data_IF_583473050315
#
_entry.id   IF_583473050315
#
_cell.length_a   1.000
_cell.length_b   1.000
_cell.length_c   1.000
_cell.angle_alpha   90.00
_cell.angle_beta   90.00
_cell.angle_gamma   90.00
#
_symmetry.space_group_name_H-M   'P 1'
#
loop_
_entity.id
_entity.type
_entity.pdbx_description
1 polymer ?
#
# COMPACT_ATOMS: atom_id res chain seq x y z
N UNK A 1 10.16 19.45 4.05
CA UNK A 1 10.45 20.15 5.27
C UNK A 1 11.32 18.95 5.77
N UNK A 2 12.14 19.31 7.07
CA UNK A 2 13.15 18.49 8.01
C UNK A 2 12.30 17.27 8.28
N UNK A 3 10.85 17.91 8.78
CA UNK A 3 9.92 16.48 9.52
C UNK A 3 9.45 15.83 8.52
N UNK A 4 9.38 16.22 6.96
CA UNK A 4 9.61 15.37 5.41
C UNK A 4 10.12 14.43 5.78
N UNK A 5 11.65 14.80 5.73
CA UNK A 5 12.81 13.86 5.48
C UNK A 5 12.90 12.51 6.91
N UNK A 6 11.91 13.04 7.26
CA UNK A 6 12.70 11.49 8.61
C UNK A 6 11.96 10.25 8.34
N UNK A 7 10.82 10.48 7.66
CA UNK A 7 9.67 9.26 7.15
C UNK A 7 10.36 9.18 5.36
N UNK A 8 11.22 9.44 4.62
CA UNK A 8 11.55 9.91 3.46
C UNK A 8 13.46 9.41 3.33
N UNK A 9 13.94 9.22 2.12
CA UNK A 9 15.12 9.38 1.43
C UNK A 9 15.37 10.44 1.90
N UNK A 10 16.71 10.70 2.15
CA UNK A 10 17.56 11.74 2.19
C UNK A 10 18.77 12.22 1.48
N UNK A 11 18.36 12.65 0.77
CA UNK A 11 20.29 13.08 -0.09
C UNK A 11 21.04 14.22 0.94
N UNK A 12 22.03 13.51 1.07
CA UNK A 12 23.74 14.73 1.57
C UNK A 12 24.39 15.00 0.34
N UNK A 13 24.51 16.16 -0.26
CA UNK A 13 25.02 16.48 -1.49
C UNK A 13 26.44 16.88 -0.93
N UNK A 14 27.28 16.43 -1.86
CA UNK A 14 28.69 16.78 -1.52
C UNK A 14 29.65 18.27 -2.00
N UNK A 15 28.70 19.45 -2.02
CA UNK A 15 28.58 20.64 -2.77
C UNK A 15 28.90 20.46 -4.23
N UNK A 16 29.30 19.07 -4.70
CA UNK A 16 29.41 19.08 -6.53
C UNK A 16 28.72 18.99 -7.36
N UNK A 17 27.55 18.58 -6.54
CA UNK A 17 26.47 18.16 -7.53
C UNK A 17 25.89 16.38 -7.45
N UNK A 18 26.97 15.96 -6.49
CA UNK A 18 27.03 14.66 -6.46
C UNK A 18 26.35 13.96 -5.14
N UNK A 19 25.63 12.75 -4.78
CA UNK A 19 25.33 12.37 -3.45
C UNK A 19 26.25 11.79 -3.23
N UNK A 20 26.90 12.14 -1.33
CA UNK A 20 27.92 12.03 -0.96
C UNK A 20 26.98 11.09 0.35
N UNK A 21 26.21 11.25 0.56
CA UNK A 21 25.39 10.16 1.54
C UNK A 21 24.06 9.89 1.31
N UNK A 22 22.98 8.85 1.46
CA UNK A 22 22.34 8.91 1.31
C UNK A 22 21.70 8.43 3.43
N UNK A 23 20.58 8.88 3.04
CA UNK A 23 20.31 8.89 4.86
C UNK A 23 18.86 8.65 5.00
N UNK A 24 18.50 7.03 4.79
CA UNK A 24 17.57 6.57 4.88
C UNK A 24 16.69 6.50 6.12
N UNK A 25 15.03 6.95 6.32
CA UNK A 25 14.49 7.17 7.66
C UNK A 25 15.16 7.70 8.46
N UNK A 26 15.94 8.77 8.59
CA UNK A 26 16.79 9.20 9.63
C UNK A 26 16.06 9.89 10.83
N UNK A 27 16.27 10.26 11.91
CA UNK A 27 15.98 11.20 12.32
C UNK A 27 16.10 13.09 12.53
N UNK A 28 15.19 13.94 12.94
CA UNK A 28 15.44 14.78 12.32
C UNK A 28 16.83 15.61 13.25
N UNK A 29 16.88 15.07 14.25
CA UNK A 29 17.94 15.02 15.27
C UNK A 29 19.66 14.73 14.08
N UNK A 30 19.49 13.19 13.77
CA UNK A 30 20.48 13.19 13.44
C UNK A 30 21.18 13.62 11.97
N UNK A 31 19.69 14.00 10.84
CA UNK A 31 19.86 15.05 9.95
C UNK A 31 20.58 15.90 10.07
N UNK A 32 19.75 16.65 11.29
CA UNK A 32 20.78 17.58 11.23
C UNK A 32 22.13 18.01 11.55
N UNK A 33 22.13 16.86 12.75
CA UNK A 33 23.97 16.83 13.14
C UNK A 33 24.81 15.93 12.00
N UNK A 34 24.12 15.38 10.75
CA UNK A 34 25.01 15.22 9.67
C UNK A 34 24.74 16.26 8.59
N UNK A 35 24.19 17.27 8.85
CA UNK A 35 24.49 18.88 7.84
C UNK A 35 23.67 18.28 6.18
N UNK A 36 22.49 17.62 7.06
CA UNK A 36 21.38 17.51 5.88
C UNK A 36 20.71 18.34 5.48
N UNK A 37 20.24 19.22 6.94
CA UNK A 37 19.56 20.07 6.94
C UNK A 37 19.86 21.25 6.52
N UNK A 38 19.51 22.33 5.73
CA UNK A 38 20.24 23.46 5.00
C UNK A 38 19.76 24.67 6.12
N UNK A 39 20.26 26.49 5.60
CA UNK A 39 19.88 26.85 6.45
C UNK A 39 17.96 27.50 6.75
N UNK A 40 17.54 27.12 5.70
CA UNK A 40 16.04 27.41 5.82
C UNK A 40 15.19 26.51 6.50
N UNK A 41 15.85 25.16 7.12
CA UNK A 41 15.02 24.06 8.01
C UNK A 41 14.69 22.91 6.90
N UNK A 42 14.83 23.16 5.26
CA UNK A 42 14.66 22.10 4.57
C UNK A 42 16.00 20.99 4.61
N UNK A 43 15.53 19.57 3.53
CA UNK A 43 16.87 18.56 3.37
C UNK A 43 16.38 18.46 1.35
N UNK A 44 17.38 17.63 1.46
CA UNK A 44 17.27 17.45 -0.10
C UNK A 44 16.39 15.82 -0.15
N UNK A 45 15.34 16.09 -0.45
CA UNK A 45 14.16 14.77 -0.30
C UNK A 45 14.12 14.17 -1.89
N UNK A 46 14.35 12.78 -1.33
CA UNK A 46 14.49 11.49 -2.56
C UNK A 46 13.04 11.82 -3.17
N UNK A 47 12.52 11.82 -4.61
CA UNK A 47 11.21 11.99 -4.58
C UNK A 47 10.70 10.70 -5.49
N UNK A 48 11.67 9.49 -5.46
CA UNK A 48 11.45 8.28 -5.76
C UNK A 48 11.59 7.92 -7.48
N UNK A 49 12.05 9.64 -8.04
CA UNK A 49 12.54 9.62 -9.49
C UNK A 49 13.49 9.18 -9.93
N UNK A 50 14.55 7.94 -10.44
CA UNK A 50 16.05 7.90 -10.71
C UNK A 50 15.80 7.96 -12.35
N UNK A 51 17.01 8.81 -12.95
CA UNK A 51 17.24 8.01 -14.06
C UNK A 51 18.53 7.06 -14.49
N UNK A 52 18.57 5.85 -15.07
CA UNK A 52 19.77 5.06 -15.22
C UNK A 52 20.60 5.66 -16.67
N UNK A 53 21.89 5.21 -16.26
CA UNK A 53 22.60 5.28 -17.54
C UNK A 53 22.37 3.66 -17.67
N UNK A 54 23.05 3.22 -19.12
CA UNK A 54 23.38 1.86 -20.09
C UNK A 54 23.97 1.15 -19.04
N UNK A 55 25.32 1.82 -18.64
CA UNK A 55 25.98 0.86 -17.68
C UNK A 55 25.43 0.48 -16.30
N UNK A 56 24.96 1.27 -15.55
CA UNK A 56 24.29 0.95 -14.08
C UNK A 56 23.39 -0.20 -14.42
N UNK A 57 22.28 -0.07 -15.57
CA UNK A 57 21.02 -0.76 -16.38
C UNK A 57 21.78 -2.02 -16.50
N UNK A 58 23.15 -2.07 -16.62
CA UNK A 58 23.87 -2.98 -16.83
C UNK A 58 24.37 -3.95 -15.77
N UNK A 59 24.39 -3.41 -14.93
CA UNK A 59 25.02 -4.18 -13.39
C UNK A 59 24.02 -4.02 -12.73
N UNK A 60 22.76 -4.05 -12.83
CA UNK A 60 21.53 -4.59 -12.13
C UNK A 60 21.40 -5.39 -13.06
N UNK A 61 20.90 -5.56 -13.99
CA UNK A 61 20.80 -7.08 -14.46
C UNK A 61 21.90 -8.21 -14.62
N UNK A 62 22.95 -7.56 -14.58
CA UNK A 62 23.79 -9.01 -13.72
C UNK A 62 23.89 -9.68 -12.80
N UNK A 63 22.72 -8.35 -11.91
CA UNK A 63 23.25 -8.98 -10.51
C UNK A 63 21.51 -10.50 -10.56
N UNK A 64 20.69 -10.79 -11.75
CA UNK A 64 19.88 -11.58 -11.96
C UNK A 64 19.98 -12.44 -13.20
N UNK A 65 21.05 -12.27 -14.14
CA UNK A 65 20.94 -12.75 -15.18
C UNK A 65 22.57 -13.77 -15.10
N UNK A 66 22.79 -14.55 -16.19
CA UNK A 66 23.72 -15.49 -16.50
C UNK A 66 23.43 -15.87 -18.01
N UNK A 67 25.10 -15.45 -18.26
CA UNK A 67 25.16 -15.33 -20.39
C UNK A 67 24.42 -14.69 -20.59
N UNK A 68 24.13 -13.26 -20.04
CA UNK A 68 22.80 -12.53 -20.59
C UNK A 68 21.49 -13.12 -20.89
N UNK A 69 21.03 -14.15 -19.79
CA UNK A 69 19.67 -14.23 -19.78
C UNK A 69 19.05 -14.47 -18.07
N UNK A 70 18.14 -14.11 -18.30
CA UNK A 70 17.09 -14.52 -16.52
C UNK A 70 17.65 -15.58 -16.25
N UNK A 71 18.34 -15.37 -14.78
CA UNK A 71 18.95 -16.43 -13.74
C UNK A 71 17.82 -16.62 -13.03
N UNK A 72 16.91 -17.81 -13.08
CA UNK A 72 15.85 -17.90 -11.94
C UNK A 72 16.00 -17.65 -10.40
N UNK A 73 17.21 -18.83 -10.07
CA UNK A 73 17.72 -18.85 -8.89
C UNK A 73 18.08 -17.63 -8.51
N UNK A 74 18.93 -17.10 -9.36
CA UNK A 74 19.54 -15.48 -8.79
C UNK A 74 18.24 -14.80 -8.73
N UNK A 75 17.49 -14.69 -9.49
CA UNK A 75 15.97 -13.80 -9.70
C UNK A 75 15.64 -13.57 -8.36
N UNK A 76 15.27 -15.22 -8.09
CA UNK A 76 14.45 -15.65 -6.88
C UNK A 76 15.30 -15.16 -5.42
N UNK A 77 16.87 -15.56 -5.13
CA UNK A 77 17.53 -14.85 -4.54
C UNK A 77 17.57 -13.35 -3.66
N UNK A 78 17.07 -12.52 -4.98
CA UNK A 78 16.73 -10.99 -4.61
C UNK A 78 15.82 -10.96 -4.77
N UNK A 79 14.48 -11.44 -5.15
CA UNK A 79 13.18 -11.60 -4.90
C UNK A 79 12.47 -12.16 -4.11
N UNK A 80 12.49 -12.22 -2.63
CA UNK A 80 11.98 -12.90 -1.58
C UNK A 80 11.24 -11.68 -0.29
N UNK A 81 10.53 -12.55 0.47
CA UNK A 81 10.23 -12.60 1.60
C UNK A 81 11.24 -12.17 2.75
N UNK A 82 11.93 -13.03 2.45
CA UNK A 82 12.98 -13.16 3.36
C UNK A 82 14.42 -12.14 3.78
N UNK A 83 14.72 -11.92 2.30
CA UNK A 83 16.08 -10.81 2.30
C UNK A 83 15.18 -9.39 1.64
N UNK A 84 14.15 -9.20 1.59
CA UNK A 84 13.12 -8.02 1.25
C UNK A 84 13.94 -6.89 1.00
N UNK A 85 15.01 -6.94 -0.05
CA UNK A 85 15.75 -5.93 -0.74
C UNK A 85 15.03 -5.07 -1.18
N UNK A 86 15.29 -3.45 -0.51
CA UNK A 86 14.80 -2.35 -0.47
C UNK A 86 15.53 -1.16 -2.06
N UNK A 87 14.78 -1.22 -2.88
CA UNK A 87 15.38 -0.10 -3.56
C UNK A 87 16.06 1.39 -3.19
N UNK A 88 14.98 1.70 -1.94
CA UNK A 88 15.70 3.30 -1.88
C UNK A 88 16.73 2.66 -0.26
N UNK A 89 16.38 1.69 0.43
CA UNK A 89 17.58 1.36 1.55
C UNK A 89 18.59 0.69 0.95
N UNK A 90 18.78 -0.16 -0.01
CA UNK A 90 19.70 -1.30 -0.60
C UNK A 90 20.22 -0.69 -1.62
N UNK A 91 19.42 -0.24 -2.89
CA UNK A 91 19.98 -0.27 -4.12
C UNK A 91 20.72 1.06 -4.41
N UNK A 92 20.32 2.22 -3.78
CA UNK A 92 20.60 3.59 -3.98
C UNK A 92 21.83 3.70 -2.75
N UNK A 93 21.86 3.30 -1.41
CA UNK A 93 23.10 3.27 -0.62
C UNK A 93 24.70 3.12 -1.31
N UNK A 94 24.58 2.15 -1.93
CA UNK A 94 26.30 1.67 -3.11
C UNK A 94 26.59 2.93 -4.06
N UNK A 95 25.41 3.67 -3.65
CA UNK A 95 25.67 4.65 -4.90
C UNK A 95 26.25 6.01 -4.46
N UNK A 96 26.34 6.54 -3.31
CA UNK A 96 26.99 7.57 -2.27
C UNK A 96 28.32 7.08 -2.56
N UNK A 97 28.68 8.54 -2.48
CA UNK A 97 30.31 8.23 -2.58
C UNK A 97 31.28 8.25 -1.33
N UNK A 98 30.74 8.33 -0.02
CA UNK A 98 31.20 8.23 1.45
C UNK A 98 30.44 7.10 1.99
N UNK A 99 29.89 6.53 1.45
CA UNK A 99 29.35 4.71 1.78
C UNK A 99 30.23 3.94 2.09
N UNK A 100 30.29 3.04 2.76
CA UNK A 100 31.02 2.30 3.09
C UNK A 100 30.57 1.04 3.59
N UNK A 101 30.99 -0.26 2.94
CA UNK A 101 30.25 -2.05 3.25
C UNK A 101 29.95 -2.29 4.80
N UNK A 102 30.66 -1.87 6.03
CA UNK A 102 30.66 -1.66 7.14
C UNK A 102 29.21 -1.13 7.17
N UNK A 103 29.16 0.27 6.93
CA UNK A 103 28.00 0.92 7.44
C UNK A 103 26.87 0.39 6.66
N UNK A 104 26.83 -0.33 5.56
CA UNK A 104 25.52 -0.73 4.48
C UNK A 104 24.77 -1.76 5.60
N UNK A 105 25.60 -2.87 6.06
CA UNK A 105 25.60 -3.86 7.00
C UNK A 105 24.78 -3.42 8.04
N UNK A 106 24.55 -2.34 8.22
CA UNK A 106 23.82 -1.92 9.59
C UNK A 106 22.90 -0.97 9.33
N UNK A 107 22.41 -0.49 7.89
CA UNK A 107 21.16 0.39 7.86
C UNK A 107 20.33 -0.65 8.20
N UNK A 108 19.03 0.14 8.04
CA UNK A 108 17.45 -0.77 9.02
C UNK A 108 17.11 -1.51 7.63
N UNK A 109 16.69 -2.46 7.71
CA UNK A 109 15.79 -3.71 6.84
C UNK A 109 14.68 -3.13 6.56
N UNK A 110 13.79 -3.24 5.36
CA UNK A 110 12.26 -3.57 5.28
C UNK A 110 12.05 -4.74 5.71
N UNK A 111 13.08 -5.87 6.25
CA UNK A 111 12.12 -6.80 7.31
C UNK A 111 13.38 -6.88 8.32
N UNK A 112 13.58 -8.15 8.67
CA UNK A 112 14.39 -8.38 9.49
C UNK A 112 16.44 -8.63 8.78
N UNK A 113 17.16 -8.32 10.24
CA UNK A 113 18.59 -9.16 9.53
C UNK A 113 18.65 -10.34 9.49
N UNK A 114 19.14 -11.18 8.31
CA UNK A 114 19.39 -12.48 8.09
C UNK A 114 20.42 -12.19 7.17
N UNK A 115 20.73 -14.05 6.84
CA UNK A 115 21.91 -14.37 5.75
C UNK A 115 21.96 -14.34 4.55
N UNK A 116 20.27 -14.25 4.18
CA UNK A 116 20.50 -13.92 3.09
C UNK A 116 20.04 -12.41 2.67
N UNK A 117 19.69 -11.50 3.67
CA UNK A 117 19.56 -9.74 2.99
C UNK A 117 21.32 -9.70 2.82
N UNK A 118 21.94 -10.07 4.37
CA UNK A 118 23.30 -9.76 3.81
C UNK A 118 24.21 -10.50 2.51
N UNK A 119 23.87 -11.40 2.23
CA UNK A 119 24.26 -11.88 0.90
C UNK A 119 23.61 -10.90 -0.12
N UNK A 120 22.04 -10.77 -0.29
CA UNK A 120 21.93 -9.80 -1.33
C UNK A 120 22.45 -7.99 -1.20
N UNK A 121 22.98 -7.61 0.33
CA UNK A 121 23.52 -6.47 0.27
C UNK A 121 25.04 -7.09 -0.44
N UNK A 122 25.54 -7.64 -0.16
CA UNK A 122 27.19 -7.89 -0.50
C UNK A 122 27.07 -8.07 -1.84
N UNK A 123 26.35 -8.76 -2.80
CA UNK A 123 26.12 -8.68 -4.47
C UNK A 123 25.63 -7.06 -4.77
N UNK A 124 24.88 -6.57 -4.14
CA UNK A 124 24.48 -5.00 -4.62
C UNK A 124 25.52 -4.06 -4.60
N UNK A 125 26.86 -4.36 -3.32
CA UNK A 125 27.51 -3.82 -3.45
C UNK A 125 28.81 -3.73 -4.16
N UNK A 126 28.96 -5.47 -4.25
CA UNK A 126 29.95 -5.27 -5.24
C UNK A 126 29.60 -4.82 -6.91
N UNK A 127 28.38 -4.72 -7.06
CA UNK A 127 27.67 -4.38 -8.26
C UNK A 127 27.75 -3.18 -8.30
N UNK A 128 27.68 -2.21 -7.62
CA UNK A 128 27.00 -0.87 -7.45
C UNK A 128 28.10 0.34 -7.22
N UNK A 129 29.07 -0.09 -6.21
CA UNK A 129 29.65 0.84 -5.41
C UNK A 129 30.78 1.24 -6.33
N UNK A 130 31.19 0.67 -7.82
CA UNK A 130 31.76 1.42 -8.55
C UNK A 130 31.32 3.03 -9.00
N UNK A 131 29.95 3.28 -9.22
CA UNK A 131 28.90 3.83 -10.06
C UNK A 131 29.03 5.08 -8.77
N UNK A 132 28.36 6.63 -9.44
CA UNK A 132 27.57 7.71 -8.35
C UNK A 132 26.91 8.22 -8.78
N UNK A 133 26.01 8.90 -7.73
CA UNK A 133 24.58 9.61 -8.04
C UNK A 133 24.55 10.77 -8.16
N UNK A 134 24.27 11.45 -8.95
CA UNK A 134 23.86 12.94 -8.98
C UNK A 134 22.56 13.16 -8.87
N UNK A 135 22.51 14.69 -8.30
CA UNK A 135 21.54 14.91 -7.56
C UNK A 135 21.04 15.82 -8.98
N UNK A 136 19.56 15.92 -9.39
CA UNK A 136 18.62 17.08 -10.04
C UNK A 136 18.05 17.53 -8.72
N UNK A 137 17.96 18.57 -8.67
CA UNK A 137 17.26 19.66 -7.66
C UNK A 137 16.43 20.32 -8.68
N UNK A 138 14.82 19.93 -8.08
CA UNK A 138 13.21 20.36 -8.45
C UNK A 138 12.93 21.25 -7.79
N UNK A 139 13.73 22.06 -7.65
CA UNK A 139 12.66 23.22 -6.75
C UNK A 139 12.60 24.63 -7.97
N UNK A 140 11.44 25.33 -7.20
CA UNK A 140 10.60 25.42 -6.36
C UNK A 140 9.67 23.51 -6.80
N UNK A 141 9.66 22.85 -5.66
CA UNK A 141 8.59 21.65 -5.68
C UNK A 141 7.52 21.80 -4.76
N UNK A 142 6.89 21.07 -5.23
CA UNK A 142 5.63 20.31 -3.34
C UNK A 142 6.07 18.59 -3.58
N UNK A 143 5.59 18.23 -2.85
CA UNK A 143 6.21 16.39 -2.85
C UNK A 143 5.14 15.73 -1.47
N UNK A 144 4.31 15.54 -2.57
CA UNK A 144 3.05 14.99 -2.08
C UNK A 144 3.17 13.52 -2.17
N UNK A 145 2.80 12.83 -0.65
CA UNK A 145 3.20 11.62 -0.39
C UNK A 145 1.69 11.08 0.43
N UNK A 146 1.29 9.74 -0.48
CA UNK A 146 0.26 9.03 -0.10
C UNK A 146 0.44 7.63 -0.06
N UNK A 147 1.32 6.96 0.47
CA UNK A 147 1.96 5.45 0.76
C UNK A 147 0.92 4.64 1.60
N UNK A 148 -0.15 5.07 2.07
CA UNK A 148 -1.12 4.24 2.94
C UNK A 148 -2.36 4.57 2.10
N UNK A 149 -3.72 3.96 2.32
CA UNK A 149 -4.91 4.18 2.19
C UNK A 149 -5.53 5.12 2.74
N UNK A 150 -4.79 5.40 4.38
CA UNK A 150 -5.54 6.47 5.45
C UNK A 150 -4.75 7.89 4.50
N UNK A 151 -3.52 8.19 4.34
CA UNK A 151 -2.89 9.08 3.84
C UNK A 151 -3.76 9.51 2.14
N UNK A 152 -4.11 8.60 1.20
CA UNK A 152 -4.99 8.69 0.36
C UNK A 152 -6.40 9.25 0.86
N UNK A 153 -6.93 8.81 1.66
CA UNK A 153 -8.21 9.14 2.12
C UNK A 153 -8.43 10.62 2.65
N UNK A 154 -7.41 11.16 3.74
CA UNK A 154 -7.08 11.87 4.14
C UNK A 154 -6.64 12.95 3.31
N UNK A 155 -5.96 12.89 2.23
CA UNK A 155 -5.80 13.59 1.00
C UNK A 155 -6.63 14.21 -0.27
N UNK A 156 -7.80 13.19 0.08
CA UNK A 156 -8.79 13.31 -1.15
C UNK A 156 -10.03 13.71 -0.22
N UNK A 157 -10.17 14.37 0.90
CA UNK A 157 -11.24 14.44 1.77
C UNK A 157 -10.78 15.73 2.33
N UNK A 158 -9.65 15.85 3.28
CA UNK A 158 -9.80 16.72 4.43
C UNK A 158 -8.93 17.37 4.09
N UNK A 159 -7.65 16.88 3.16
CA UNK A 159 -6.39 18.04 2.40
C UNK A 159 -6.69 18.54 1.62
N UNK A 160 -7.16 18.56 0.66
CA UNK A 160 -7.04 19.05 -0.89
C UNK A 160 -7.46 20.09 -1.50
N UNK A 161 -8.14 20.80 -0.09
CA UNK A 161 -8.00 22.63 -0.10
C UNK A 161 -6.53 23.12 -0.19
N UNK A 162 -5.76 21.88 0.60
CA UNK A 162 -4.50 22.53 0.34
C UNK A 162 -3.83 23.01 -1.15
N UNK A 163 -3.64 22.05 -1.86
CA UNK A 163 -4.04 21.61 -3.59
C UNK A 163 -4.72 22.67 -4.23
N UNK A 164 -5.50 23.35 -3.85
CA UNK A 164 -6.40 24.05 -5.43
C UNK A 164 -5.54 24.88 -6.24
N UNK A 165 -4.12 25.55 -5.41
CA UNK A 165 -3.50 25.74 -6.53
C UNK A 165 -2.48 25.18 -7.73
N UNK A 166 -3.12 23.60 -7.73
CA UNK A 166 -2.48 22.60 -8.47
C UNK A 166 -3.51 22.18 -9.49
N UNK A 167 -4.55 22.55 -9.47
CA UNK A 167 -5.93 22.56 -9.86
C UNK A 167 -6.60 21.14 -9.56
N UNK A 168 -6.33 20.77 -8.35
CA UNK A 168 -6.87 19.77 -7.65
C UNK A 168 -8.56 20.19 -7.02
N UNK A 169 -9.71 19.27 -6.73
CA UNK A 169 -10.80 19.45 -6.64
C UNK A 169 -11.54 17.82 -6.30
N UNK A 170 -12.22 18.08 -5.69
CA UNK A 170 -13.04 16.87 -4.46
C UNK A 170 -14.38 16.61 -5.71
N UNK A 171 -14.47 17.17 -7.19
CA UNK A 171 -15.12 17.08 -8.14
C UNK A 171 -14.83 16.72 -9.38
N UNK A 172 -14.64 16.20 -9.87
CA UNK A 172 -13.86 15.69 -11.36
C UNK A 172 -14.86 14.56 -11.88
N UNK A 173 -15.24 15.07 -13.11
CA UNK A 173 -15.75 14.41 -14.21
C UNK A 173 -17.17 13.54 -13.49
N UNK A 174 -17.58 14.28 -12.40
CA UNK A 174 -19.19 13.85 -11.90
C UNK A 174 -20.33 15.06 -12.37
N UNK A 175 -21.56 14.65 -11.75
CA UNK A 175 -22.77 15.54 -11.77
C UNK A 175 -23.30 15.80 -10.09
N UNK A 176 -22.71 15.45 -9.53
CA UNK A 176 -22.81 16.11 -8.20
C UNK A 176 -22.43 17.19 -7.24
N UNK A 177 -22.99 17.82 -7.45
CA UNK A 177 -23.15 19.90 -7.26
C UNK A 177 -22.34 19.64 -5.69
N UNK A 178 -22.51 18.91 -4.98
CA UNK A 178 -22.13 19.00 -3.25
C UNK A 178 -23.05 19.20 -2.60
N UNK A 179 -23.10 19.47 -1.46
CA UNK A 179 -23.92 19.60 -0.38
C UNK A 179 -23.85 18.47 0.71
N UNK A 180 -22.99 17.34 0.60
CA UNK A 180 -22.84 16.28 1.24
C UNK A 180 -20.83 16.39 1.06
N UNK A 181 -20.48 16.16 2.85
CA UNK A 181 -18.94 16.04 2.63
C UNK A 181 -18.42 14.51 1.27
N UNK A 182 -18.31 15.00 0.46
CA UNK A 182 -17.91 13.45 -0.45
C UNK A 182 -17.15 14.66 -1.73
N UNK A 183 -15.45 13.13 -1.65
CA UNK A 183 -14.67 13.56 -3.19
C UNK A 183 -14.90 12.85 -4.12
N UNK A 184 -15.94 13.27 -5.56
CA UNK A 184 -16.06 12.37 -6.34
C UNK A 184 -15.45 12.31 -7.58
N UNK A 185 -14.62 11.39 -7.80
CA UNK A 185 -14.36 11.12 -9.12
C UNK A 185 -14.72 10.60 -10.17
N UNK A 186 -15.24 10.70 -11.65
CA UNK A 186 -15.82 9.96 -12.54
C UNK A 186 -16.95 9.01 -11.74
N UNK A 187 -17.61 9.57 -11.57
CA UNK A 187 -18.86 9.17 -10.48
C UNK A 187 -20.30 9.85 -10.39
N UNK A 188 -21.53 8.91 -10.10
CA UNK A 188 -22.56 9.65 -10.54
C UNK A 188 -23.72 9.32 -8.97
N UNK A 189 -23.83 10.75 -8.07
CA UNK A 189 -24.47 10.50 -6.87
C UNK A 189 -26.18 10.96 -7.39
N UNK A 190 -27.05 10.00 -6.95
CA UNK A 190 -28.09 10.17 -6.48
C UNK A 190 -28.42 11.03 -5.41
N UNK A 191 -29.68 12.54 -5.84
CA UNK A 191 -30.06 13.43 -4.78
C UNK A 191 -30.52 13.02 -3.40
N UNK A 192 -30.62 11.45 -2.87
CA UNK A 192 -31.57 11.48 -2.14
C UNK A 192 -30.55 10.44 -0.93
N UNK A 193 -29.16 10.54 -1.34
CA UNK A 193 -27.58 9.53 -0.65
C UNK A 193 -28.06 10.54 0.37
N UNK A 194 -27.24 10.26 1.31
CA UNK A 194 -27.15 10.60 3.14
C UNK A 194 -25.47 10.21 3.25
N UNK A 195 -25.04 10.71 3.73
CA UNK A 195 -23.37 10.80 4.16
C UNK A 195 -23.14 11.70 5.72
N UNK A 196 -23.29 10.32 6.59
CA UNK A 196 -22.31 10.72 8.27
C UNK A 196 -21.60 11.49 7.91
N UNK A 197 -20.21 11.35 7.19
CA UNK A 197 -18.85 12.30 7.18
C UNK A 197 -18.08 12.25 5.72
N UNK A 198 -16.95 12.31 6.16
CA UNK A 198 -15.88 12.34 4.82
C UNK A 198 -16.35 10.95 4.15
N UNK A 199 -16.30 10.86 3.03
CA UNK A 199 -16.31 9.98 1.82
C UNK A 199 -15.49 10.24 0.72
N UNK A 200 -14.57 9.32 0.39
CA UNK A 200 -14.19 9.54 -1.01
C UNK A 200 -14.77 8.57 -1.95
N UNK A 201 -15.05 8.50 -3.10
CA UNK A 201 -15.88 7.72 -4.20
C UNK A 201 -15.01 7.95 -5.49
N UNK A 202 -14.78 6.38 -5.92
CA UNK A 202 -14.15 6.79 -7.97
C UNK A 202 -14.69 5.81 -8.34
N UNK A 203 -15.29 6.13 -9.43
CA UNK A 203 -15.50 5.53 -10.43
C UNK A 203 -16.68 4.54 -10.39
N UNK A 204 -18.22 5.14 -9.87
CA UNK A 204 -18.57 4.56 -9.10
C UNK A 204 -20.01 5.04 -9.53
N UNK A 205 -21.08 4.71 -9.04
CA UNK A 205 -22.74 5.22 -9.04
C UNK A 205 -23.33 4.84 -8.06
N UNK A 206 -23.70 5.78 -7.32
CA UNK A 206 -24.31 5.34 -6.35
C UNK A 206 -26.15 6.48 -6.15
N UNK A 207 -26.66 5.54 -6.36
CA UNK A 207 -28.03 5.26 -7.03
C UNK A 207 -28.91 5.83 -5.14
N UNK A 208 -29.90 5.37 -5.28
CA UNK A 208 -31.26 6.57 -4.24
C UNK A 208 -31.51 5.55 -3.19
N UNK A 209 -31.38 5.82 -2.04
CA UNK A 209 -31.88 4.91 -0.86
C UNK A 209 -30.57 4.73 -0.27
N UNK A 210 -29.55 5.54 -0.72
CA UNK A 210 -27.88 4.68 0.02
C UNK A 210 -27.64 5.85 1.13
N UNK A 211 -27.18 5.23 1.98
CA UNK A 211 -26.42 5.63 3.46
C UNK A 211 -25.39 5.08 3.17
N UNK A 212 -24.08 6.41 3.50
CA UNK A 212 -22.98 6.58 3.61
C UNK A 212 -22.31 6.36 4.26
N UNK A 213 -21.78 5.42 5.94
CA UNK A 213 -21.15 5.96 6.92
C UNK A 213 -19.50 7.44 6.92
N UNK A 214 -19.08 7.26 7.92
CA UNK A 214 -17.73 8.15 7.75
C UNK A 214 -16.69 7.40 7.09
N UNK A 215 -15.76 8.11 7.05
CA UNK A 215 -14.08 7.50 6.47
C UNK A 215 -14.53 6.26 5.52
N UNK A 216 -14.91 6.38 4.61
CA UNK A 216 -15.18 5.65 3.51
C UNK A 216 -14.54 5.86 2.05
N UNK A 217 -14.05 4.83 1.69
CA UNK A 217 -13.94 4.96 0.15
C UNK A 217 -14.68 3.92 -0.56
N UNK A 218 -14.88 4.47 -1.61
CA UNK A 218 -16.14 3.14 -2.52
C UNK A 218 -14.91 3.62 -3.75
N UNK A 219 -14.10 2.58 -4.31
CA UNK A 219 -13.76 2.07 -6.03
C UNK A 219 -14.76 1.13 -6.81
N UNK A 220 -15.58 1.54 -7.89
CA UNK A 220 -15.96 0.98 -9.30
C UNK A 220 -17.00 0.23 -8.62
N UNK A 221 -17.95 0.57 -7.91
CA UNK A 221 -19.11 0.29 -7.21
C UNK A 221 -20.69 1.06 -7.73
N UNK A 222 -21.63 -0.34 -8.38
CA UNK A 222 -22.68 0.35 -8.03
C UNK A 222 -23.47 -0.05 -7.39
N UNK A 223 -23.82 1.24 -6.26
CA UNK A 223 -24.49 0.91 -5.44
C UNK A 223 -25.82 1.54 -5.37
N UNK A 224 -27.35 0.42 -4.90
CA UNK A 224 -28.37 1.41 -4.32
C UNK A 224 -29.10 0.78 -3.52
N UNK A 225 -29.98 1.04 -2.68
CA UNK A 225 -30.90 0.93 -1.54
C UNK A 225 -30.30 0.05 -0.67
N UNK A 226 -28.84 0.89 0.04
CA UNK A 226 -28.00 0.07 0.77
C UNK A 226 -27.25 1.17 1.85
N UNK A 227 -26.67 0.64 3.09
CA UNK A 227 -26.09 1.25 3.97
C UNK A 227 -24.87 0.41 4.16
N UNK A 228 -23.95 1.44 3.95
CA UNK A 228 -22.36 1.05 3.95
C UNK A 228 -22.34 1.71 5.19
N UNK A 229 -21.33 0.98 5.99
CA UNK A 229 -20.89 0.80 7.02
C UNK A 229 -19.88 1.92 7.38
N UNK A 230 -19.27 2.57 8.25
CA UNK A 230 -18.36 3.45 8.45
C UNK A 230 -16.92 2.49 8.23
N UNK A 231 -15.73 3.30 8.38
CA UNK A 231 -13.85 3.14 8.76
C UNK A 231 -13.79 1.99 7.79
N UNK A 232 -13.90 2.24 6.52
CA UNK A 232 -13.87 0.88 5.83
C UNK A 232 -13.42 1.36 3.84
N UNK A 233 -12.89 0.47 3.48
CA UNK A 233 -12.53 0.76 1.83
C UNK A 233 -13.25 -0.11 1.70
N UNK A 234 -14.07 -0.10 0.47
CA UNK A 234 -14.51 -1.22 -0.99
C UNK A 234 -14.29 -0.77 -1.99
N UNK A 235 -13.78 -1.85 -2.56
CA UNK A 235 -13.44 -2.05 -4.28
C UNK A 235 -13.73 -3.58 -4.79
N UNK A 236 -14.48 -3.16 -5.81
CA UNK A 236 -15.40 -4.11 -6.71
C UNK A 236 -14.28 -4.46 -7.98
N UNK A 237 -14.44 -6.14 -7.92
CA UNK A 237 -13.02 -6.68 -8.58
C UNK A 237 -14.54 -7.74 -9.59
N UNK A 238 -14.31 -7.09 -11.40
CA UNK A 238 -14.96 -8.27 -11.76
C UNK A 238 -14.03 -9.27 -11.86
N UNK A 239 -14.11 -10.72 -12.13
CA UNK A 239 -13.65 -11.96 -12.36
C UNK A 239 -13.71 -12.06 -13.73
N UNK A 240 -13.04 -12.95 -14.08
CA UNK A 240 -12.63 -13.79 -15.46
C UNK A 240 -13.83 -14.63 -15.55
N UNK A 241 -14.43 -15.18 -14.91
CA UNK A 241 -15.18 -16.38 -14.79
C UNK A 241 -16.27 -15.69 -14.53
N UNK A 242 -16.92 -14.23 -14.93
CA UNK A 242 -17.83 -13.20 -14.54
C UNK A 242 -18.29 -12.84 -13.38
N UNK A 243 -18.29 -13.48 -12.16
CA UNK A 243 -18.26 -13.21 -10.68
C UNK A 243 -18.16 -12.01 -10.52
N UNK A 244 -18.21 -11.58 -8.76
CA UNK A 244 -17.65 -10.31 -8.72
C UNK A 244 -17.47 -10.89 -7.17
N UNK A 245 -16.06 -9.88 -6.97
CA UNK A 245 -15.88 -9.96 -5.44
C UNK A 245 -15.71 -8.14 -5.42
N UNK A 246 -16.17 -7.98 -3.74
CA UNK A 246 -15.72 -6.93 -3.31
C UNK A 246 -14.62 -6.71 -2.12
N UNK A 247 -13.69 -6.38 -2.11
CA UNK A 247 -12.38 -6.05 -1.06
C UNK A 247 -13.07 -5.55 -0.16
N UNK A 248 -12.93 -5.60 0.94
CA UNK A 248 -12.94 -4.46 2.10
C UNK A 248 -11.98 -4.69 3.05
N UNK A 249 -11.85 -3.89 3.46
CA UNK A 249 -10.75 -3.38 4.58
C UNK A 249 -10.96 -2.33 5.32
N UNK A 250 -10.28 -1.93 6.58
CA UNK A 250 -9.98 -0.71 7.30
C UNK A 250 -9.03 0.23 6.06
N UNK A 251 -9.13 1.61 6.50
CA UNK A 251 -8.48 3.01 5.95
C UNK A 251 -6.84 2.26 6.79
N UNK A 252 -7.25 2.24 7.85
CA UNK A 252 -5.94 1.83 8.50
C UNK A 252 -5.45 0.54 8.87
N UNK A 253 -5.91 -0.49 8.35
CA UNK A 253 -4.99 -1.77 8.06
C UNK A 253 -4.16 -1.92 7.17
N UNK A 254 -3.39 -2.36 7.56
CA UNK A 254 -2.00 -2.91 6.93
C UNK A 254 -1.96 -4.06 6.37
N UNK A 255 -1.86 -3.93 4.49
CA UNK A 255 -1.86 -5.24 3.87
C UNK A 255 -0.65 -5.78 4.23
N UNK A 256 0.45 -5.47 4.40
CA UNK A 256 1.96 -5.99 4.65
C UNK A 256 1.81 -6.81 6.04
N UNK A 257 0.46 -6.39 6.99
CA UNK A 257 0.53 -7.04 8.46
C UNK A 257 0.63 -8.36 8.86
N UNK A 258 1.46 -9.02 9.30
CA UNK A 258 1.88 -10.45 9.28
C UNK A 258 0.04 -10.64 10.52
N UNK A 259 0.16 -11.99 10.14
CA UNK A 259 -0.98 -12.75 10.88
C UNK A 259 0.40 -13.54 11.79
N UNK A 260 -0.36 -13.20 13.32
CA UNK A 260 0.12 -14.09 14.61
C UNK A 260 -0.91 -14.49 15.20
N UNK A 261 -0.28 -15.43 16.02
CA UNK A 261 -1.37 -16.33 16.95
C UNK A 261 -1.21 -15.40 18.11
N UNK A 262 -0.59 -14.67 18.59
CA UNK A 262 -0.43 -14.13 19.55
C UNK A 262 -1.30 -12.54 19.45
N UNK A 263 -0.84 -11.52 20.06
CA UNK A 263 -2.01 -10.27 20.18
C UNK A 263 -0.94 -9.15 19.07
N UNK A 264 -0.49 -9.38 18.49
CA UNK A 264 0.22 -8.83 17.37
C UNK A 264 -0.14 -9.17 16.08
N UNK A 265 -1.28 -9.86 15.99
CA UNK A 265 -1.80 -9.90 14.55
C UNK A 265 -2.42 -8.57 14.33
N UNK A 266 -1.99 -8.64 12.27
CA UNK A 266 -2.36 -7.38 12.07
C UNK A 266 -4.00 -6.88 11.56
N UNK A 267 -3.80 -6.00 11.81
CA UNK A 267 -5.44 -5.28 12.06
C UNK A 267 -6.26 -5.38 11.08
N UNK A 268 -7.58 -6.07 10.99
CA UNK A 268 -8.59 -5.95 9.87
C UNK A 268 -9.81 -5.39 10.44
N UNK A 269 -10.76 -4.51 9.39
CA UNK A 269 -12.04 -4.01 9.63
C UNK A 269 -12.24 -3.21 11.55
N UNK A 270 -11.40 -2.77 11.81
CA UNK A 270 -11.29 -2.32 13.29
C UNK A 270 -11.06 -3.32 14.68
N UNK A 271 -10.87 -4.75 14.11
CA UNK A 271 -10.56 -5.54 15.29
C UNK A 271 -9.13 -6.19 14.87
N UNK A 272 -8.80 -7.25 14.96
CA UNK A 272 -7.54 -7.61 14.62
C UNK A 272 -8.15 -9.42 13.49
N UNK A 273 -6.89 -9.90 12.53
CA UNK A 273 -7.34 -10.60 11.41
C UNK A 273 -7.37 -11.70 12.27
N UNK A 274 -6.91 -11.86 13.22
CA UNK A 274 -6.99 -13.60 14.13
C UNK A 274 -8.49 -13.58 14.49
N UNK A 275 -8.94 -12.03 15.50
CA UNK A 275 -9.86 -12.31 16.09
C UNK A 275 -11.51 -12.30 15.19
N UNK A 276 -11.00 -12.04 13.77
CA UNK A 276 -11.97 -12.44 13.09
C UNK A 276 -11.83 -13.57 12.30
N UNK A 277 -11.17 -14.12 12.60
CA UNK A 277 -10.65 -15.94 11.95
C UNK A 277 -11.40 -16.53 12.95
N UNK A 278 -10.93 -16.26 14.25
CA UNK A 278 -12.12 -16.81 15.41
C UNK A 278 -13.34 -17.01 15.36
N UNK A 279 -14.03 -15.77 15.33
CA UNK A 279 -14.82 -15.43 15.22
C UNK A 279 -15.72 -16.39 14.01
N UNK A 280 -15.56 -15.95 12.47
CA UNK A 280 -15.82 -17.35 11.68
C UNK A 280 -15.57 -18.46 11.48
N UNK A 281 -15.04 -18.64 12.60
CA UNK A 281 -14.26 -20.29 13.14
C UNK A 281 -13.85 -21.04 11.55
N UNK A 282 -12.19 -20.39 11.40
CA UNK A 282 -11.60 -20.81 10.32
C UNK A 282 -10.32 -21.06 10.45
N UNK A 283 -9.78 -22.19 10.06
CA UNK A 283 -8.64 -22.60 10.41
C UNK A 283 -7.87 -21.55 9.25
N UNK A 284 -6.05 -21.82 9.79
CA UNK A 284 -5.27 -20.82 8.98
C UNK A 284 -5.08 -21.86 8.06
N UNK A 285 -5.41 -22.79 6.78
CA UNK A 285 -5.69 -23.35 6.43
C UNK A 285 -6.64 -23.40 5.35
N UNK A 286 -7.66 -23.06 5.56
CA UNK A 286 -8.47 -22.04 5.36
C UNK A 286 -8.16 -20.76 4.60
N UNK A 287 -7.44 -19.60 4.97
CA UNK A 287 -7.20 -18.35 4.59
C UNK A 287 -6.03 -18.29 3.85
N UNK A 288 -4.95 -19.42 4.05
CA UNK A 288 -3.95 -19.23 3.54
C UNK A 288 -3.13 -20.94 3.01
N UNK A 289 -2.29 -20.87 1.96
CA UNK A 289 -2.33 -21.67 1.33
C UNK A 289 -0.44 -22.38 1.29
N UNK A 290 0.14 -21.32 1.87
CA UNK A 290 1.41 -21.47 2.60
C UNK A 290 1.25 -22.14 4.65
N UNK A 291 1.44 -22.99 4.60
CA UNK A 291 2.18 -23.92 5.92
C UNK A 291 2.80 -22.78 6.88
N UNK A 292 3.72 -22.44 6.44
CA UNK A 292 4.74 -20.98 6.43
C UNK A 292 4.16 -19.83 7.42
N UNK A 293 4.41 -19.77 9.13
CA UNK A 293 3.50 -18.48 9.50
C UNK A 293 3.99 -17.37 8.62
N UNK A 294 5.38 -17.45 8.55
CA UNK A 294 6.11 -16.34 7.90
C UNK A 294 5.35 -15.83 6.92
N UNK A 295 4.81 -16.61 5.94
CA UNK A 295 4.31 -16.07 4.84
C UNK A 295 3.34 -15.61 4.92
N UNK A 296 2.41 -15.24 6.15
CA UNK A 296 1.08 -15.35 6.27
C UNK A 296 0.74 -13.82 6.97
N UNK A 297 -0.20 -12.88 5.50
CA UNK A 297 0.06 -11.52 5.72
C UNK A 297 -1.96 -11.38 4.91
N UNK A 298 -2.10 -9.94 5.63
CA UNK A 298 -3.24 -9.51 5.10
C UNK A 298 -3.85 -9.90 3.57
N UNK A 299 -1.98 -9.12 2.77
CA UNK A 299 -2.41 -9.15 1.58
C UNK A 299 -2.66 -10.36 1.04
N UNK A 300 -2.38 -11.57 1.17
CA UNK A 300 -2.79 -12.63 0.61
C UNK A 300 -3.38 -13.67 1.41
N UNK A 301 -4.24 -12.93 2.37
CA UNK A 301 -5.10 -13.65 3.21
C UNK A 301 -6.70 -13.62 1.99
N UNK A 302 -7.17 -15.00 2.13
CA UNK A 302 -8.37 -15.25 1.16
C UNK A 302 -10.00 -15.28 2.45
N UNK A 303 -10.18 -14.05 2.26
CA UNK A 303 -11.38 -13.31 3.14
C UNK A 303 -12.32 -13.21 2.25
N UNK A 304 -12.30 -12.76 0.48
CA UNK A 304 -13.50 -11.84 -0.37
C UNK A 304 -13.58 -13.26 -0.80
N UNK A 305 -15.25 -13.34 -1.12
CA UNK A 305 -16.33 -14.43 -0.96
C UNK A 305 -16.00 -13.60 -2.93
N UNK A 306 -16.31 -14.55 -3.72
CA UNK A 306 -16.92 -14.41 -4.86
C UNK A 306 -18.26 -15.02 -4.81
N UNK A 307 -19.10 -13.73 -5.61
CA UNK A 307 -20.93 -13.44 -5.34
C UNK A 307 -21.16 -13.70 -7.00
N UNK A 308 -22.38 -14.03 -6.89
CA UNK A 308 -22.86 -13.96 -8.98
C UNK A 308 -23.47 -12.66 -9.13
N UNK A 309 -23.57 -11.69 -8.01
CA UNK A 309 -24.06 -10.27 -8.93
C UNK A 309 -22.96 -9.35 -7.32
N UNK A 310 -22.92 -7.96 -8.36
CA UNK A 310 -21.93 -7.02 -7.91
C UNK A 310 -23.39 -6.74 -6.32
N UNK A 311 -24.37 -6.35 -6.05
CA UNK A 311 -25.11 -6.63 -5.23
C UNK A 311 -24.98 -7.41 -4.05
N UNK A 312 -24.51 -8.55 -4.44
CA UNK A 312 -24.27 -10.02 -3.57
C UNK A 312 -22.93 -9.21 -2.69
N UNK A 313 -22.00 -9.37 -3.51
CA UNK A 313 -20.58 -9.22 -3.19
C UNK A 313 -20.82 -7.94 -2.57
N UNK A 314 -21.27 -6.76 -2.29
CA UNK A 314 -21.47 -5.79 -1.56
C UNK A 314 -22.09 -5.53 0.01
N UNK A 315 -22.92 -6.58 -0.59
CA UNK A 315 -23.98 -7.06 1.19
C UNK A 315 -22.86 -8.11 1.80
N UNK A 316 -22.12 -8.63 0.99
CA UNK A 316 -21.52 -9.59 2.08
C UNK A 316 -19.61 -8.86 2.33
N UNK A 317 -19.32 -7.73 1.81
CA UNK A 317 -18.44 -6.87 1.92
C UNK A 317 -18.79 -6.34 3.53
N UNK A 318 -20.33 -5.59 3.08
CA UNK A 318 -20.99 -4.95 4.24
C UNK A 318 -21.15 -6.01 5.98
N UNK A 319 -21.42 -7.19 5.59
CA UNK A 319 -21.33 -8.18 6.67
C UNK A 319 -20.15 -8.46 7.36
N UNK A 320 -19.00 -8.69 6.31
CA UNK A 320 -17.77 -8.81 6.94
C UNK A 320 -17.56 -7.65 7.91
N UNK A 321 -17.36 -6.62 7.53
CA UNK A 321 -17.33 -5.63 8.09
C UNK A 321 -18.20 -5.24 9.34
N UNK A 322 -19.29 -5.63 9.48
CA UNK A 322 -20.21 -5.28 10.71
C UNK A 322 -19.97 -6.72 12.05
N UNK A 323 -19.32 -7.92 11.10
CA UNK A 323 -19.16 -8.94 11.84
C UNK A 323 -17.60 -8.74 12.78
N UNK A 324 -16.72 -8.00 11.66
CA UNK A 324 -15.35 -8.14 12.65
C UNK A 324 -15.48 -6.93 13.57
N UNK A 325 -16.48 -5.67 13.33
CA UNK A 325 -16.50 -4.52 14.14
C UNK A 325 -17.87 -5.37 15.54
N UNK A 326 -18.16 -6.35 15.39
CA UNK A 326 -18.49 -7.18 16.74
C UNK A 326 -20.18 -6.64 16.69
N UNK A 327 -20.78 -6.29 15.44
CA UNK A 327 -22.14 -5.22 15.38
C UNK A 327 -23.13 -7.04 14.80
N UNK A 328 -22.26 -7.52 14.11
CA UNK A 328 -23.41 -9.24 14.12
C UNK A 328 -21.94 -10.26 14.16
N UNK A 329 -22.86 -11.00 15.38
CA UNK A 329 -22.48 -12.37 15.77
C UNK A 329 -22.60 -13.28 14.64
N UNK A 330 -21.79 -13.92 13.75
CA UNK A 330 -21.86 -14.84 13.00
C UNK A 330 -22.69 -16.34 13.11
N UNK A 331 -23.90 -16.66 13.26
CA UNK A 331 -24.19 -17.68 13.22
C UNK A 331 -23.84 -19.13 12.70
N UNK A 332 -23.97 -20.46 12.62
CA UNK A 332 -23.12 -21.36 12.58
C UNK A 332 -23.43 -21.62 10.97
N UNK A 333 -24.79 -21.62 10.37
CA UNK A 333 -25.10 -21.32 8.90
C UNK A 333 -24.07 -20.69 8.23
N UNK A 334 -23.87 -19.20 8.77
CA UNK A 334 -23.17 -18.36 7.86
C UNK A 334 -22.07 -18.56 8.07
N UNK A 335 -21.31 -19.13 9.05
CA UNK A 335 -20.08 -19.85 9.56
C UNK A 335 -19.56 -21.03 7.92
N UNK A 336 -20.68 -21.88 8.32
CA UNK A 336 -20.57 -23.09 7.59
C UNK A 336 -20.46 -21.86 5.91
N UNK A 337 -21.47 -21.27 5.12
CA UNK A 337 -21.48 -21.33 3.94
C UNK A 337 -20.32 -19.99 3.79
N UNK A 338 -19.63 -19.44 4.56
CA UNK A 338 -18.86 -18.66 4.62
C UNK A 338 -17.31 -19.84 3.85
N UNK A 339 -17.36 -20.71 4.92
CA UNK A 339 -16.08 -21.78 4.89
C UNK A 339 -16.25 -21.94 3.18
N UNK A 340 -17.44 -22.75 3.42
CA UNK A 340 -17.65 -23.51 1.40
C UNK A 340 -17.42 -22.75 0.37
N UNK A 341 -17.60 -21.18 0.87
CA UNK A 341 -17.15 -20.43 -0.70
C UNK A 341 -16.03 -20.30 -0.83
N UNK A 342 -15.77 -20.08 -1.79
CA UNK A 342 -14.92 -19.75 -3.36
C UNK A 342 -13.96 -18.20 -2.52
N UNK A 343 -12.93 -18.40 -2.11
CA UNK A 343 -12.70 -16.90 -1.61
C UNK A 343 -11.06 -16.48 -2.24
N UNK A 344 -11.05 -15.04 -2.43
CA UNK A 344 -9.83 -14.57 -2.50
C UNK A 344 -9.25 -13.41 -1.59
N UNK A 345 -8.13 -13.29 -2.04
CA UNK A 345 -7.11 -12.32 -1.07
C UNK A 345 -7.26 -10.92 -1.77
N UNK A 346 -6.39 -10.07 -1.48
CA UNK A 346 -6.10 -8.87 -1.73
C UNK A 346 -5.29 -9.10 -2.89
N UNK A 347 -4.63 -9.71 -3.21
CA UNK A 347 -3.52 -10.37 -3.90
C UNK A 347 -3.70 -11.11 -4.77
N UNK A 348 -4.60 -12.42 -4.40
CA UNK A 348 -5.30 -13.59 -5.74
C UNK A 348 -6.50 -12.80 -6.80
N UNK A 349 -7.04 -11.85 -5.72
CA UNK A 349 -8.04 -11.16 -6.74
C UNK A 349 -7.62 -9.75 -7.75
N UNK A 350 -6.71 -9.67 -7.73
CA UNK A 350 -5.74 -9.11 -8.85
C UNK A 350 -5.35 -9.98 -10.17
N UNK A 351 -4.92 -11.46 -9.57
CA UNK A 351 -4.79 -12.23 -10.60
C UNK A 351 -5.40 -12.39 -11.71
N UNK A 352 -7.24 -12.99 -11.12
CA UNK A 352 -8.06 -13.43 -11.81
C UNK A 352 -9.28 -12.00 -11.84
N UNK A 353 -8.75 -10.84 -12.17
CA UNK A 353 -9.75 -9.59 -12.60
C UNK A 353 -9.99 -10.17 -13.91
N UNK A 354 -11.19 -9.06 -14.42
CA UNK A 354 -11.20 -8.88 -15.71
C UNK A 354 -10.74 -7.47 -15.91
N UNK A 355 -9.71 -7.40 -16.61
CA UNK A 355 -8.85 -6.18 -16.73
C UNK A 355 -9.74 -5.24 -17.71
N UNK A 356 -10.72 -5.63 -18.61
CA UNK A 356 -11.17 -5.29 -20.20
C UNK A 356 -12.40 -4.73 -19.80
N UNK A 357 -12.74 -4.39 -18.48
CA UNK A 357 -14.43 -3.45 -18.39
C UNK A 357 -13.75 -2.14 -17.50
#
# INVERSE_FOLDING_TARGET
SVDTGKDHGVFLNDGNGYVKRFLHKQTKESLTNLGAVNAQGNVDLDTGAIMFDKNLLKALWGLISTDGMLDEDKFSSFVNERARVSFYGDFLYPLAKASTLEEFYTQAPEGEFNDELFACRTGIWEALNGFSMKLLCLAPAEFIHFGTTRELWNLETNELGSYEHLGWTKRVCTDYQGGLPLSVINGHISDDVQADGAVYIENSVIGKDTKLGTNVILSGLNISDISIPSDCCMHKVKLLNGKYVVRVYGCLDNPKGKYHAGDSSAAFLGSTLRDFIEVMGLDTTDVWDSGDEADRYLWNARLYPECGSEKAAVDMACMLRRIASGEIVPDENVKRQYRASVRYSLQSSFAYADVVD
#
